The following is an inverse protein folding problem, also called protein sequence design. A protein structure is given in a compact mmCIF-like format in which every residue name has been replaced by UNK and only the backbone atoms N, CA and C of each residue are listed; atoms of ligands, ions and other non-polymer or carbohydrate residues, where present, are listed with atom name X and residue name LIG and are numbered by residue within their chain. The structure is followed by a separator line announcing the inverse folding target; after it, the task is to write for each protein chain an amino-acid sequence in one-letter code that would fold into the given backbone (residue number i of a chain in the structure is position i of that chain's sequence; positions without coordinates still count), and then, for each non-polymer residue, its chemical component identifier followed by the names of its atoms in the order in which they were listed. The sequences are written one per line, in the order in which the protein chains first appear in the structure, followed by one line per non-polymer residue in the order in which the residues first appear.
data_IF_769144574541
#
_entry.id   IF_769144574541
#
_cell.length_a   1.000
_cell.length_b   1.000
_cell.length_c   1.000
_cell.angle_alpha   90.00
_cell.angle_beta   90.00
_cell.angle_gamma   90.00
#
_symmetry.space_group_name_H-M   'P 1'
#
loop_
_entity.id
_entity.type
_entity.pdbx_description
1 polymer ?
#
# COMPACT_ATOMS: atom_id res chain seq x y z
N UNK A 1 3.33 10.77 20.92
CA UNK A 1 3.89 9.93 19.82
C UNK A 1 3.52 10.34 18.39
N UNK A 2 3.96 10.99 18.14
CA UNK A 2 3.30 11.68 16.28
C UNK A 2 3.69 10.38 15.43
N UNK A 3 2.45 10.25 14.95
CA UNK A 3 1.86 8.97 14.43
C UNK A 3 2.14 9.59 12.70
N UNK A 4 2.89 8.39 12.11
CA UNK A 4 3.17 8.46 10.27
C UNK A 4 3.35 9.55 9.83
N UNK A 5 4.27 10.61 10.17
CA UNK A 5 4.61 11.95 9.65
C UNK A 5 5.51 12.31 8.44
N UNK A 6 5.11 12.02 6.92
CA UNK A 6 6.26 12.68 6.40
C UNK A 6 7.33 13.62 6.32
N UNK A 7 8.57 13.78 6.66
CA UNK A 7 9.10 15.23 6.49
C UNK A 7 8.76 15.53 4.91
N UNK A 8 8.23 16.22 4.68
CA UNK A 8 7.85 17.63 3.59
C UNK A 8 9.32 18.49 3.66
N UNK A 9 9.77 19.32 2.27
CA UNK A 9 10.39 20.18 1.83
C UNK A 9 10.49 20.67 0.47
N UNK A 10 9.46 21.44 0.25
CA UNK A 10 9.56 22.07 -1.15
C UNK A 10 8.25 22.01 -2.25
N UNK A 11 7.28 23.19 -1.84
CA UNK A 11 6.17 23.13 -2.75
C UNK A 11 6.38 23.54 -4.19
N UNK A 12 6.56 23.07 -5.28
CA UNK A 12 6.00 23.28 -6.19
C UNK A 12 4.88 22.56 -7.01
N UNK A 13 4.52 23.31 -7.77
CA UNK A 13 3.02 23.63 -8.27
C UNK A 13 2.36 22.42 -8.99
N UNK A 14 1.38 21.49 -8.33
CA UNK A 14 1.28 20.52 -8.75
C UNK A 14 0.39 20.86 -9.97
N UNK A 15 0.67 20.16 -10.77
CA UNK A 15 0.19 20.63 -11.98
C UNK A 15 -1.12 19.38 -11.65
N UNK A 16 -2.57 19.98 -12.30
CA UNK A 16 -4.06 19.05 -12.43
C UNK A 16 -3.86 17.65 -12.63
N UNK A 17 -4.50 17.01 -11.55
CA UNK A 17 -4.62 15.81 -11.64
C UNK A 17 -4.85 15.24 -12.94
N UNK A 18 -3.82 14.36 -13.51
CA UNK A 18 -4.34 13.27 -14.92
C UNK A 18 -5.46 12.50 -13.96
N UNK A 19 -6.62 12.11 -14.26
CA UNK A 19 -7.04 11.20 -13.54
C UNK A 19 -6.73 10.05 -14.37
N UNK A 20 -5.24 9.13 -13.84
CA UNK A 20 -5.38 8.21 -14.13
C UNK A 20 -6.47 6.63 -13.53
N UNK A 21 -6.89 6.49 -14.45
CA UNK A 21 -7.87 5.20 -13.72
C UNK A 21 -7.46 4.34 -12.44
N UNK A 22 -8.50 4.28 -11.39
CA UNK A 22 -7.84 3.62 -10.93
C UNK A 22 -7.45 1.99 -11.23
N UNK A 23 -6.66 1.23 -11.07
CA UNK A 23 -6.41 -0.04 -11.83
C UNK A 23 -6.50 -1.08 -10.77
N UNK A 24 -7.82 -2.22 -11.42
CA UNK A 24 -7.96 -3.11 -10.84
C UNK A 24 -6.77 -4.20 -10.79
N UNK A 25 -6.87 -5.03 -9.39
CA UNK A 25 -6.29 -5.70 -8.58
C UNK A 25 -6.79 -6.89 -9.17
N UNK A 26 -5.92 -7.77 -9.34
CA UNK A 26 -6.79 -9.18 -9.93
C UNK A 26 -5.71 -10.17 -9.03
N UNK A 27 -6.48 -11.47 -9.10
CA UNK A 27 -6.11 -12.60 -8.59
C UNK A 27 -5.78 -12.45 -6.80
N UNK A 28 -6.63 -11.77 -6.37
CA UNK A 28 -6.26 -11.70 -5.22
C UNK A 28 -6.70 -12.35 -4.23
N UNK A 29 -5.90 -12.89 -3.12
CA UNK A 29 -5.71 -13.97 -2.95
C UNK A 29 -5.61 -13.58 -0.67
N UNK A 30 -6.33 -13.97 0.25
CA UNK A 30 -5.86 -13.56 1.67
C UNK A 30 -5.23 -14.33 2.69
N UNK A 31 -4.19 -14.15 3.18
CA UNK A 31 -3.25 -14.34 4.37
C UNK A 31 -3.52 -13.82 5.41
N UNK A 32 -3.72 -14.97 6.36
CA UNK A 32 -3.30 -14.57 7.87
C UNK A 32 -1.76 -14.71 8.07
N UNK A 33 -1.10 -13.79 8.48
CA UNK A 33 0.42 -14.49 8.65
C UNK A 33 0.57 -13.00 9.87
N UNK A 34 0.86 -14.01 11.24
CA UNK A 34 1.69 -13.36 12.63
C UNK A 34 -0.43 -13.00 12.87
N UNK A 35 -1.33 -13.47 12.69
CA UNK A 35 -2.45 -12.89 13.10
C UNK A 35 -3.27 -11.80 12.58
N UNK A 36 -2.20 -11.19 11.89
CA UNK A 36 -3.27 -9.74 10.56
C UNK A 36 -3.29 -10.48 9.74
N UNK A 37 -3.96 -10.16 8.96
CA UNK A 37 -4.97 -10.32 7.18
C UNK A 37 -3.88 -9.36 6.49
N UNK A 38 -3.68 -9.73 5.52
CA UNK A 38 -3.09 -9.34 3.69
C UNK A 38 -3.42 -9.93 3.43
N UNK A 39 -3.08 -9.24 1.96
CA UNK A 39 -3.74 -10.23 0.64
C UNK A 39 -2.44 -9.91 0.02
N UNK A 40 -2.17 -10.70 -1.25
CA UNK A 40 -1.62 -10.78 -2.19
C UNK A 40 -2.21 -10.32 -3.53
N UNK A 41 -2.03 -9.72 -4.60
CA UNK A 41 -2.77 -9.77 -6.38
C UNK A 41 -1.51 -9.30 -7.03
N UNK A 42 -2.19 -8.45 -8.56
CA UNK A 42 -1.59 -8.71 -9.17
C UNK A 42 -2.19 -7.62 -9.86
N UNK A 43 -1.40 -6.31 -10.56
CA UNK A 43 -2.10 -5.25 -11.39
C UNK A 43 -0.75 -5.65 -12.79
N UNK A 44 -1.75 -5.66 -13.85
CA UNK A 44 -1.26 -5.52 -14.89
C UNK A 44 -1.28 -4.53 -15.57
N UNK A 45 0.10 -4.14 -16.35
CA UNK A 45 -0.12 -3.18 -17.31
C UNK A 45 -0.61 -3.14 -18.73
N UNK A 46 -0.72 -2.15 -18.84
CA UNK A 46 -1.27 -2.21 -21.02
C UNK A 46 -0.29 -3.16 -21.46
N UNK A 47 0.94 -3.43 -21.30
CA UNK A 47 1.10 -4.48 -22.17
C UNK A 47 1.51 -5.91 -21.53
N UNK A 48 0.45 -6.01 -20.84
CA UNK A 48 0.04 -7.55 -19.59
C UNK A 48 1.39 -7.98 -18.89
N UNK A 49 2.50 -6.81 -18.64
CA UNK A 49 3.34 -7.47 -17.42
C UNK A 49 2.81 -7.24 -15.77
N UNK A 50 2.75 -8.58 -15.43
CA UNK A 50 2.15 -8.64 -13.89
C UNK A 50 3.04 -8.04 -12.83
N UNK A 51 2.67 -7.04 -11.83
CA UNK A 51 3.45 -6.90 -10.99
C UNK A 51 2.79 -7.57 -9.61
N UNK A 52 3.48 -7.84 -8.71
CA UNK A 52 2.58 -8.31 -7.42
C UNK A 52 3.09 -7.54 -6.81
N UNK A 53 1.60 -7.54 -6.01
CA UNK A 53 1.21 -6.36 -5.07
C UNK A 53 1.23 -7.32 -3.43
N UNK A 54 1.44 -6.70 -2.58
CA UNK A 54 1.24 -6.83 -1.24
C UNK A 54 0.23 -5.86 -0.50
N UNK A 55 -0.96 -6.16 -0.42
CA UNK A 55 -1.92 -4.99 0.76
C UNK A 55 -1.90 -5.36 1.97
N UNK A 56 -1.72 -4.73 2.56
CA UNK A 56 -1.89 -4.13 4.03
C UNK A 56 -2.94 -3.50 4.73
N UNK A 57 -3.41 -3.64 5.91
CA UNK A 57 -4.14 -2.97 6.44
C UNK A 57 -3.13 -1.66 7.37
N UNK A 58 -3.37 -0.68 7.65
CA UNK A 58 -2.59 0.38 8.08
C UNK A 58 -3.94 1.54 8.69
N UNK A 59 -3.92 1.49 10.04
CA UNK A 59 -5.04 2.42 10.70
C UNK A 59 -6.38 1.83 9.88
N UNK A 60 -6.80 1.37 9.51
CA UNK A 60 -7.92 0.52 9.38
C UNK A 60 -7.85 0.87 7.42
N UNK A 61 -7.14 1.49 6.82
CA UNK A 61 -6.75 1.90 5.37
C UNK A 61 -6.16 0.40 4.72
N UNK A 62 -6.80 0.10 3.26
CA UNK A 62 -6.01 -0.83 2.95
C UNK A 62 -5.11 0.31 1.99
N UNK A 63 -3.74 -0.16 1.93
CA UNK A 63 -2.56 -0.19 1.33
C UNK A 63 -1.95 -1.18 0.23
N UNK A 64 -1.65 -0.98 -0.98
CA UNK A 64 -0.84 -1.64 -1.78
C UNK A 64 0.34 -1.36 -1.67
N UNK A 65 1.81 -2.08 -1.43
CA UNK A 65 2.79 -1.94 -1.55
C UNK A 65 3.31 -3.29 -2.60
N UNK A 66 4.73 -2.81 -3.53
CA UNK A 66 5.08 -3.74 -4.08
C UNK A 66 5.71 -4.85 -3.27
N UNK A 67 5.40 -6.34 -3.56
CA UNK A 67 5.43 -7.62 -3.03
C UNK A 67 6.84 -8.22 -2.81
N UNK A 68 8.37 -7.89 -3.38
CA UNK A 68 9.12 -7.75 -3.84
C UNK A 68 9.94 -6.77 -2.77
N UNK A 69 11.41 -7.16 -1.71
CA UNK A 69 11.88 -6.85 -1.74
C UNK A 69 12.99 -5.97 -3.03
N UNK A 70 13.52 -4.62 -2.56
CA UNK A 70 14.15 -4.65 -3.54
C UNK A 70 15.69 -4.42 -3.50
N UNK A 71 15.96 -5.22 -2.28
CA UNK A 71 17.82 -5.86 -2.41
C UNK A 71 17.87 -7.97 -3.03
N UNK A 72 16.93 -7.98 -2.93
CA UNK A 72 16.85 -9.38 -3.57
C UNK A 72 16.01 -10.58 -3.97
N UNK A 73 14.82 -9.50 -4.54
CA UNK A 73 13.54 -9.81 -4.91
C UNK A 73 12.65 -10.80 -4.09
N UNK A 74 12.88 -10.63 -2.23
CA UNK A 74 12.14 -12.23 -1.36
C UNK A 74 10.72 -11.22 -1.58
N UNK A 75 9.95 -12.58 -1.35
CA UNK A 75 8.35 -11.60 -0.97
C UNK A 75 8.25 -10.98 -0.09
N UNK A 76 7.54 -10.26 0.58
CA UNK A 76 7.91 -9.17 1.81
C UNK A 76 6.54 -9.75 2.50
N UNK A 77 5.61 -10.74 1.89
CA UNK A 77 4.53 -10.97 2.53
C UNK A 77 4.11 -11.92 4.05
N UNK A 78 5.66 -12.09 4.23
CA UNK A 78 6.08 -12.61 5.60
C UNK A 78 6.43 -11.79 6.60
N UNK A 79 6.81 -10.66 6.00
CA UNK A 79 7.50 -9.36 6.50
C UNK A 79 6.58 -8.89 7.69
N UNK A 80 7.58 -8.15 8.75
CA UNK A 80 7.14 -7.24 9.98
C UNK A 80 6.25 -6.14 9.48
N UNK A 81 4.93 -6.11 9.68
CA UNK A 81 4.49 -4.55 9.68
C UNK A 81 4.87 -4.16 11.01
N UNK A 82 4.93 -2.52 11.09
CA UNK A 82 5.03 -1.36 12.23
C UNK A 82 4.28 -0.78 11.48
N UNK A 83 2.92 -0.80 11.94
CA UNK A 83 1.81 0.04 11.22
C UNK A 83 2.25 1.38 12.31
N UNK A 84 2.66 1.42 13.16
CA UNK A 84 3.07 2.90 14.42
C UNK A 84 3.56 3.88 13.69
N UNK A 85 5.00 2.88 12.91
CA UNK A 85 5.99 3.81 12.27
C UNK A 85 6.30 3.48 10.60
N UNK A 86 4.60 2.54 10.07
CA UNK A 86 4.22 2.66 8.77
C UNK A 86 5.58 2.15 8.01
N UNK A 87 6.37 1.38 8.83
CA UNK A 87 7.71 0.07 8.13
C UNK A 87 7.55 -1.19 8.00
N UNK A 88 7.74 -1.84 6.79
CA UNK A 88 7.35 -2.87 6.36
C UNK A 88 8.85 -3.55 6.76
N UNK A 89 9.21 -4.56 7.77
CA UNK A 89 10.28 -5.12 7.78
C UNK A 89 10.62 -6.10 6.64
N UNK A 90 11.94 -6.55 5.67
CA UNK A 90 12.07 -7.69 5.05
C UNK A 90 11.85 -8.99 6.04
N UNK A 91 11.71 -10.49 5.67
CA UNK A 91 11.56 -11.38 6.46
C UNK A 91 12.70 -11.95 6.03
N UNK A 92 13.83 -11.48 5.52
CA UNK A 92 15.25 -12.57 4.88
C UNK A 92 16.27 -11.81 6.35
N UNK A 93 16.43 -10.40 6.35
CA UNK A 93 17.50 -9.81 6.71
C UNK A 93 17.14 -8.96 7.59
N UNK A 94 15.60 -8.15 7.95
CA UNK A 94 15.43 -7.17 8.80
C UNK A 94 15.97 -5.94 7.88
N UNK A 95 15.77 -5.79 6.89
CA UNK A 95 15.50 -4.53 6.03
C UNK A 95 14.50 -3.79 6.34
N UNK A 96 14.28 -2.81 6.94
CA UNK A 96 13.00 -1.87 6.89
C UNK A 96 12.76 -1.22 5.92
N UNK A 97 11.72 -0.98 5.45
CA UNK A 97 11.32 -0.22 4.08
C UNK A 97 10.08 0.20 4.54
N UNK A 98 9.80 2.06 4.22
CA UNK A 98 9.03 2.46 4.54
C UNK A 98 7.88 2.54 3.80
N UNK A 99 6.42 2.07 3.87
CA UNK A 99 5.40 1.93 3.19
C UNK A 99 5.16 2.63 2.00
N UNK A 100 4.64 4.69 2.30
CA UNK A 100 4.61 5.31 0.96
C UNK A 100 6.47 5.64 0.60
N UNK A 101 7.39 5.02 0.70
CA UNK A 101 8.59 5.48 0.13
C UNK A 101 8.82 4.80 -1.16
N UNK A 102 10.18 5.34 -1.98
CA UNK A 102 10.34 4.84 -3.03
C UNK A 102 10.44 3.92 -3.80
N UNK A 103 11.19 2.46 -2.74
CA UNK A 103 11.15 0.64 -2.98
C UNK A 103 9.48 0.87 -3.03
N UNK A 104 8.73 1.05 -2.36
CA UNK A 104 7.70 -0.19 -2.29
C UNK A 104 6.50 0.84 -2.91
N UNK A 105 6.47 2.10 -3.00
CA UNK A 105 5.71 3.03 -3.88
C UNK A 105 4.03 2.50 -3.27
N UNK A 106 3.82 2.60 -1.61
CA UNK A 106 2.34 2.60 -1.39
C UNK A 106 1.70 3.36 -1.66
N UNK A 107 0.24 2.34 -2.16
CA UNK A 107 -0.78 3.20 -2.69
C UNK A 107 -1.99 2.97 -2.04
N UNK A 108 -3.18 3.85 -2.06
CA UNK A 108 -4.02 3.20 -1.31
C UNK A 108 -5.05 2.60 -2.15
N UNK A 109 -5.85 1.74 -1.31
CA UNK A 109 -6.58 0.38 -2.24
C UNK A 109 -8.49 0.70 -1.79
N UNK A 110 -8.78 1.03 -3.01
CA UNK A 110 -9.58 0.91 -2.66
C UNK A 110 -11.24 -0.31 -2.90
N UNK A 111 -12.15 -0.98 -2.26
CA UNK A 111 -13.14 -1.83 -2.23
C UNK A 111 -14.34 -1.30 -3.38
N UNK A 112 -14.57 -1.38 -4.41
CA UNK A 112 -15.89 -1.17 -5.35
C UNK A 112 -16.33 -2.25 -6.04
N UNK A 113 -17.98 -2.75 -5.40
CA UNK A 113 -18.48 -4.20 -5.96
C UNK A 113 -17.55 -5.32 -5.97
N UNK A 114 -17.21 -5.47 -5.05
CA UNK A 114 -16.49 -6.77 -4.17
C UNK A 114 -15.00 -6.94 -4.53
N UNK A 115 -14.70 -5.72 -5.86
CA UNK A 115 -13.19 -5.66 -6.36
C UNK A 115 -12.40 -4.78 -5.86
N UNK A 116 -11.33 -5.10 -5.35
CA UNK A 116 -10.43 -4.13 -5.60
C UNK A 116 -9.16 -3.44 -6.18
N UNK A 117 -9.32 -2.03 -6.04
CA UNK A 117 -8.58 -1.33 -6.75
C UNK A 117 -7.56 -0.37 -6.37
N UNK A 118 -6.49 -0.46 -7.20
CA UNK A 118 -4.69 0.18 -6.80
C UNK A 118 -5.44 1.91 -7.43
N UNK A 119 -5.77 2.76 -6.41
CA UNK A 119 -5.58 4.44 -6.65
C UNK A 119 -4.16 4.99 -7.43
N UNK A 120 -4.46 5.80 -8.24
CA UNK A 120 -3.32 6.27 -8.81
C UNK A 120 -1.90 7.66 -7.93
N UNK A 121 -2.66 7.62 -6.63
CA UNK A 121 -2.15 8.18 -5.38
C UNK A 121 -0.62 7.69 -5.10
N UNK A 122 0.17 8.00 -4.28
CA UNK A 122 1.29 8.03 -3.56
C UNK A 122 0.20 7.89 -2.34
N UNK A 123 0.37 7.15 -1.33
CA UNK A 123 -0.15 6.82 0.44
C UNK A 123 1.19 7.63 0.86
N UNK A 124 0.41 9.12 1.69
CA UNK A 124 1.63 9.66 2.26
C UNK A 124 1.51 9.35 3.92
N UNK A 125 0.63 8.49 3.82
CA UNK A 125 0.13 8.02 5.53
C UNK A 125 -1.10 7.69 5.68
N UNK A 126 -1.48 7.42 6.79
CA UNK A 126 -3.10 7.31 7.21
C UNK A 126 -3.47 8.62 6.90
N UNK A 127 -5.04 8.52 6.44
CA UNK A 127 -5.87 10.12 6.45
C UNK A 127 -6.07 10.36 7.74
N UNK A 128 -6.27 11.62 8.60
CA UNK A 128 -6.60 11.68 9.29
C UNK A 128 -8.22 11.47 8.72
N UNK A 129 -8.60 10.56 9.74
CA UNK A 129 -10.27 9.86 8.73
C UNK A 129 -11.31 10.16 9.22
N UNK A 130 -11.62 11.91 8.32
CA UNK A 130 -13.58 12.05 8.53
C UNK A 130 -14.08 11.20 8.57
N UNK A 131 -14.73 11.19 9.83
CA UNK A 131 -15.82 10.06 10.21
C UNK A 131 -16.99 9.98 8.72
N UNK A 132 -17.14 8.91 8.01
CA UNK A 132 -17.76 8.35 7.16
C UNK A 132 -19.02 7.74 8.27
N UNK A 133 -20.07 8.55 8.22
CA UNK A 133 -21.07 7.93 9.29
C UNK A 133 -21.59 7.13 8.80
N UNK A 134 -21.99 6.13 9.44
CA UNK A 134 -23.03 5.09 9.75
C UNK A 134 -24.16 5.78 9.50
N UNK A 135 -25.33 4.88 8.94
CA UNK A 135 -26.75 5.55 8.65
C UNK A 135 -27.29 4.84 9.88
N UNK A 136 -28.08 5.37 10.96
CA UNK A 136 -28.50 5.41 11.39
C UNK A 136 -29.79 6.78 12.02
#
# INVERSE_FOLDING_TARGET
MPACAPHMRGMTRIPPPVTIPDRLIDDVEEHIIRDERRWTGVVRDGGGVSRPLLILEIAGELVAVRNRCPHRDISLLRGRLDADRCILECPSHGWELPVGGADLRGAPVVERDGRLYLTARVWTGPGTGGTGGVRG
#
